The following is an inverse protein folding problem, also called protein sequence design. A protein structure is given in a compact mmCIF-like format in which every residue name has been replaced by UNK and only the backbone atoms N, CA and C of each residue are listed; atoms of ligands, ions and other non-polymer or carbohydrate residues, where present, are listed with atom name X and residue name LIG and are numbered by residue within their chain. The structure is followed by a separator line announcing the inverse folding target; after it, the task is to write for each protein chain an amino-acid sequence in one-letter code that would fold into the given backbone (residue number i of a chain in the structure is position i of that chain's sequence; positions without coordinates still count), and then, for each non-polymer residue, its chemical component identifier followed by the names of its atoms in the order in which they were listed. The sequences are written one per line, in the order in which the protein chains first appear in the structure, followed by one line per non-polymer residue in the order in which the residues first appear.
data_IF_431769313866
#
_entry.id   IF_431769313866
#
_cell.length_a   1.000
_cell.length_b   1.000
_cell.length_c   1.000
_cell.angle_alpha   90.00
_cell.angle_beta   90.00
_cell.angle_gamma   90.00
#
_symmetry.space_group_name_H-M   'P 1'
#
loop_
_entity.id
_entity.type
_entity.pdbx_description
1 polymer ?
#
# COMPACT_ATOMS: atom_id res chain seq x y z
N UNK A 1 -6.73 35.94 37.40
CA UNK A 1 -6.08 34.35 36.28
C UNK A 1 -4.46 35.12 35.80
N UNK A 2 -3.60 34.30 36.59
CA UNK A 2 -2.65 34.85 36.73
C UNK A 2 -1.89 34.32 34.90
N UNK A 3 -0.32 35.18 34.42
CA UNK A 3 -0.58 34.94 32.94
C UNK A 3 -0.36 33.79 32.44
N UNK A 4 0.60 33.06 33.70
CA UNK A 4 0.85 31.48 32.84
C UNK A 4 -0.67 30.53 32.56
N UNK A 5 -1.98 30.76 33.50
CA UNK A 5 -2.89 29.98 32.96
C UNK A 5 -3.45 30.05 31.95
N UNK A 6 -3.51 31.69 31.37
CA UNK A 6 -3.96 32.18 30.12
C UNK A 6 -3.64 31.26 29.03
N UNK A 7 -1.96 31.42 29.18
CA UNK A 7 -1.15 30.67 28.11
C UNK A 7 -1.22 29.36 27.81
N UNK A 8 -1.25 28.83 29.04
CA UNK A 8 -1.95 27.22 28.60
C UNK A 8 -3.34 26.64 28.33
N UNK A 9 -4.11 27.80 28.55
CA UNK A 9 -5.66 27.52 27.82
C UNK A 9 -5.38 27.42 26.48
N UNK A 10 -4.77 29.06 26.57
CA UNK A 10 -4.85 29.36 25.15
C UNK A 10 -3.67 28.46 23.93
N UNK A 11 -2.80 27.36 24.60
CA UNK A 11 -2.16 26.32 23.86
C UNK A 11 -3.05 25.31 23.47
N UNK A 12 -3.67 24.36 24.98
CA UNK A 12 -5.03 23.66 24.85
C UNK A 12 -5.66 24.02 23.72
N UNK A 13 -6.09 25.33 23.90
CA UNK A 13 -7.30 25.34 22.54
C UNK A 13 -6.24 25.52 21.14
N UNK A 14 -5.40 26.03 21.17
CA UNK A 14 -4.75 25.56 19.77
C UNK A 14 -4.64 24.30 19.51
N UNK A 15 -3.93 23.64 20.33
CA UNK A 15 -3.81 22.13 19.73
C UNK A 15 -4.97 21.25 19.93
N UNK A 16 -5.96 21.86 20.39
CA UNK A 16 -7.37 20.89 20.06
C UNK A 16 -8.09 21.70 18.82
N UNK A 17 -7.48 22.77 18.00
CA UNK A 17 -8.36 23.25 16.74
C UNK A 17 -7.50 22.28 15.72
N UNK A 18 -6.04 22.20 15.99
CA UNK A 18 -5.02 21.61 15.09
C UNK A 18 -5.49 20.21 15.04
N UNK A 19 -5.91 19.20 15.71
CA UNK A 19 -6.01 18.01 15.91
C UNK A 19 -7.72 17.98 15.35
N UNK A 20 -8.84 18.63 15.41
CA UNK A 20 -9.55 18.57 14.68
C UNK A 20 -9.55 19.62 12.85
N UNK A 21 -8.57 20.16 12.81
CA UNK A 21 -8.30 20.46 11.54
C UNK A 21 -7.72 19.08 10.50
N UNK A 22 -6.80 18.22 11.47
CA UNK A 22 -5.95 17.38 11.02
C UNK A 22 -7.63 16.19 10.62
N UNK A 23 -8.29 16.35 11.63
CA UNK A 23 -9.24 15.05 11.23
C UNK A 23 -10.46 15.63 10.27
N UNK A 24 -10.65 16.55 10.06
CA UNK A 24 -11.55 17.47 8.79
C UNK A 24 -10.70 17.11 7.79
N UNK A 25 -9.63 17.91 7.45
CA UNK A 25 -8.91 16.89 6.67
C UNK A 25 -8.42 15.67 6.14
N UNK A 26 -8.82 14.92 6.88
CA UNK A 26 -8.34 13.46 6.56
C UNK A 26 -9.42 12.51 5.99
N UNK A 27 -10.83 13.25 6.49
CA UNK A 27 -12.13 13.05 6.59
C UNK A 27 -12.49 13.68 4.75
N UNK A 28 -12.53 15.01 4.72
CA UNK A 28 -13.03 15.48 3.37
C UNK A 28 -12.01 15.44 2.26
N UNK A 29 -11.07 15.60 2.34
CA UNK A 29 -9.98 15.86 1.49
C UNK A 29 -9.63 14.56 0.79
N UNK A 30 -9.46 13.54 2.09
CA UNK A 30 -8.30 12.09 1.74
C UNK A 30 -9.03 11.60 1.02
N UNK A 31 -8.58 11.68 -0.65
CA UNK A 31 -9.60 11.08 -2.08
C UNK A 31 -9.75 9.24 -1.41
N UNK A 32 -10.04 8.47 -2.55
CA UNK A 32 -9.88 7.36 -2.38
C UNK A 32 -8.37 6.85 -2.72
N UNK A 33 -8.64 7.39 -3.66
CA UNK A 33 -6.90 6.80 -4.12
C UNK A 33 -5.98 7.30 -3.26
N UNK A 34 -6.07 8.53 -2.91
CA UNK A 34 -4.76 9.08 -1.54
C UNK A 34 -4.79 7.86 -0.32
N UNK A 35 -5.72 7.50 -0.32
CA UNK A 35 -6.45 6.39 1.00
C UNK A 35 -5.66 5.06 0.99
N UNK A 36 -6.01 4.58 -0.85
CA UNK A 36 -5.44 3.44 -0.84
C UNK A 36 -3.66 3.75 -1.06
N UNK A 37 -3.12 4.50 -1.33
CA UNK A 37 -1.79 4.78 -1.45
C UNK A 37 -1.14 5.06 0.03
N UNK A 38 -1.95 5.53 0.83
CA UNK A 38 -1.30 5.74 2.06
C UNK A 38 -1.94 3.99 2.79
N UNK A 39 -2.78 3.19 2.70
CA UNK A 39 -2.97 2.32 2.92
C UNK A 39 -1.74 0.92 2.53
N UNK A 40 -1.35 1.06 1.19
CA UNK A 40 -0.81 0.52 0.66
C UNK A 40 1.27 0.63 1.01
N UNK A 41 1.42 2.24 1.80
CA UNK A 41 2.64 2.41 2.26
C UNK A 41 2.72 2.11 3.48
N UNK A 42 1.65 2.17 4.50
CA UNK A 42 1.57 1.42 5.57
C UNK A 42 1.53 -0.17 5.34
N UNK A 43 0.70 -0.71 4.44
CA UNK A 43 1.18 -2.02 4.15
C UNK A 43 3.01 -2.59 3.48
N UNK A 44 3.74 -1.60 2.80
CA UNK A 44 5.08 -1.78 2.90
C UNK A 44 5.80 -1.83 3.77
N UNK A 45 5.73 -1.22 5.28
CA UNK A 45 6.31 -0.85 6.38
C UNK A 45 5.81 -2.02 6.88
N UNK A 46 4.76 -2.72 7.54
CA UNK A 46 4.49 -4.12 7.97
C UNK A 46 4.28 -5.19 7.87
N UNK A 47 4.48 -5.04 6.28
CA UNK A 47 3.51 -6.64 5.17
C UNK A 47 4.50 -7.16 5.41
N UNK A 48 4.44 -8.42 5.06
CA UNK A 48 5.36 -9.73 4.54
C UNK A 48 6.42 -9.64 3.77
N UNK A 49 7.25 -9.87 3.84
CA UNK A 49 8.25 -9.89 3.18
C UNK A 49 8.50 -10.76 1.81
N UNK A 50 7.75 -10.54 0.82
CA UNK A 50 7.88 -11.86 -0.66
C UNK A 50 8.84 -11.89 -1.56
N UNK A 51 9.17 -12.93 -1.83
CA UNK A 51 10.46 -12.61 -2.87
C UNK A 51 9.69 -13.64 -4.05
N UNK A 52 9.64 -12.63 -5.14
CA UNK A 52 8.54 -13.36 -6.17
C UNK A 52 9.75 -13.41 -7.40
N UNK A 53 10.07 -15.08 -7.70
CA UNK A 53 11.17 -15.07 -8.89
C UNK A 53 10.18 -16.02 -10.40
N UNK A 54 10.88 -14.93 -11.23
CA UNK A 54 9.93 -14.89 -12.76
C UNK A 54 11.05 -15.91 -13.27
N UNK A 55 10.81 -17.52 -13.79
CA UNK A 55 11.55 -18.14 -14.53
C UNK A 55 10.92 -18.41 -15.82
N UNK A 56 11.97 -18.52 -16.85
CA UNK A 56 11.52 -18.47 -18.21
C UNK A 56 11.46 -19.92 -18.47
N UNK A 57 11.31 -20.55 -19.73
CA UNK A 57 10.50 -21.30 -19.92
C UNK A 57 12.11 -22.46 -20.27
N UNK A 58 13.13 -22.11 -19.94
CA UNK A 58 14.94 -22.49 -19.97
C UNK A 58 14.92 -23.06 -18.59
N UNK A 59 14.10 -22.31 -17.76
CA UNK A 59 14.11 -22.75 -16.46
C UNK A 59 15.12 -21.41 -15.59
N UNK A 60 15.46 -20.98 -16.04
CA UNK A 60 17.03 -20.12 -16.08
C UNK A 60 15.72 -18.81 -15.28
N UNK A 61 16.51 -18.07 -14.19
CA UNK A 61 15.58 -16.85 -13.46
C UNK A 61 15.38 -15.57 -14.46
N UNK A 62 14.55 -15.25 -14.75
CA UNK A 62 14.54 -14.27 -16.03
C UNK A 62 14.48 -12.94 -15.33
N UNK A 63 13.45 -12.86 -14.10
CA UNK A 63 13.65 -11.58 -12.89
C UNK A 63 13.65 -11.83 -11.56
N UNK A 64 13.64 -11.45 -10.69
CA UNK A 64 13.70 -11.60 -9.46
C UNK A 64 12.87 -10.00 -8.13
N UNK A 65 12.07 -10.35 -8.00
CA UNK A 65 12.04 -8.95 -6.39
C UNK A 65 11.62 -9.46 -5.42
N UNK A 66 12.54 -8.50 -4.63
CA UNK A 66 11.82 -9.00 -2.99
C UNK A 66 11.46 -8.01 -2.34
N UNK A 67 11.08 -8.10 -1.00
CA UNK A 67 10.25 -7.03 -0.34
C UNK A 67 9.15 -6.87 -0.41
N UNK A 68 8.45 -7.90 -1.41
CA UNK A 68 6.56 -7.49 -1.88
C UNK A 68 5.71 -8.08 -0.53
N UNK A 69 4.81 -7.17 -0.11
CA UNK A 69 4.01 -7.16 0.36
C UNK A 69 3.23 -8.29 0.58
N UNK A 70 2.50 -8.26 -0.69
CA UNK A 70 1.26 -9.44 -1.42
C UNK A 70 1.61 -9.23 -3.05
N UNK A 71 0.83 -10.84 -2.91
CA UNK A 71 0.51 -10.66 -4.43
C UNK A 71 -1.19 -10.99 -4.39
N UNK A 72 -1.39 -10.56 -5.49
CA UNK A 72 -2.86 -10.47 -6.10
C UNK A 72 -3.09 -11.26 -7.36
N UNK A 73 -4.09 -11.68 -7.15
CA UNK A 73 -5.19 -12.20 -8.55
C UNK A 73 -5.83 -11.97 -9.24
N UNK A 74 -5.62 -11.11 -10.36
CA UNK A 74 -7.03 -10.40 -11.07
C UNK A 74 -8.26 -11.52 -11.30
N UNK A 75 -9.63 -10.79 -10.81
CA UNK A 75 -10.79 -11.87 -10.10
C UNK A 75 -11.49 -11.46 -11.50
N UNK A 76 -12.23 -12.82 -12.23
CA UNK A 76 -13.16 -12.85 -13.39
C UNK A 76 -14.27 -12.57 -12.74
N UNK A 77 -14.77 -11.01 -13.34
CA UNK A 77 -15.73 -10.48 -13.22
C UNK A 77 -17.03 -12.04 -13.87
N UNK A 78 -18.28 -12.33 -12.77
CA UNK A 78 -19.02 -12.58 -13.63
C UNK A 78 -20.08 -12.13 -14.99
N UNK A 79 -19.35 -12.29 -16.06
CA UNK A 79 -19.72 -12.30 -17.36
C UNK A 79 -18.41 -11.30 -18.60
N UNK A 80 -17.36 -11.28 -17.57
CA UNK A 80 -16.37 -10.48 -18.74
C UNK A 80 -15.17 -11.63 -18.90
N UNK A 81 -14.69 -11.91 -19.56
CA UNK A 81 -13.93 -12.85 -20.21
C UNK A 81 -12.49 -12.71 -19.08
N UNK A 82 -11.47 -14.27 -19.07
CA UNK A 82 -10.89 -14.40 -18.55
C UNK A 82 -9.87 -13.52 -17.99
N UNK A 83 -9.72 -12.62 -16.61
CA UNK A 83 -8.27 -11.77 -16.63
C UNK A 83 -6.98 -12.45 -16.00
N UNK A 84 -7.18 -13.71 -16.26
CA UNK A 84 -6.24 -14.63 -16.10
C UNK A 84 -4.71 -13.66 -15.73
N UNK A 85 -4.65 -12.84 -14.94
CA UNK A 85 -2.96 -12.55 -14.40
C UNK A 85 -2.69 -12.09 -13.11
N UNK A 86 -1.54 -12.42 -12.71
CA UNK A 86 -1.45 -11.87 -10.99
C UNK A 86 -0.76 -10.70 -11.21
N UNK A 87 -0.74 -9.71 -10.12
CA UNK A 87 -0.15 -8.32 -9.78
C UNK A 87 0.59 -8.31 -8.57
N UNK A 88 1.14 -7.63 -8.35
CA UNK A 88 1.93 -6.99 -6.98
C UNK A 88 2.57 -5.58 -6.94
N UNK A 89 2.52 -4.54 -6.27
CA UNK A 89 3.58 -3.90 -6.13
C UNK A 89 4.77 -3.86 -5.43
N UNK A 90 5.92 -3.96 -5.95
CA UNK A 90 7.55 -3.41 -5.46
C UNK A 90 7.12 -2.62 -4.33
N UNK A 91 8.44 -3.07 -3.29
CA UNK A 91 8.78 -1.94 -2.19
C UNK A 91 9.11 -0.26 -2.68
N UNK A 92 9.30 0.04 -3.66
CA UNK A 92 9.54 1.28 -4.22
C UNK A 92 7.94 2.16 -5.19
N UNK A 93 7.04 0.90 -4.63
CA UNK A 93 5.47 1.26 -5.14
C UNK A 93 5.19 1.14 -6.85
N UNK A 94 5.95 0.76 -7.18
CA UNK A 94 5.94 -0.32 -8.81
C UNK A 94 4.97 -1.34 -8.90
N UNK A 95 4.01 -0.77 -10.02
CA UNK A 95 3.22 -1.94 -10.33
C UNK A 95 3.81 -2.94 -11.45
N UNK A 96 3.44 -4.21 -10.93
CA UNK A 96 4.19 -5.24 -11.88
C UNK A 96 2.75 -6.06 -11.93
N UNK A 97 2.83 -6.55 -13.21
CA UNK A 97 1.75 -7.41 -13.65
C UNK A 97 2.56 -9.21 -14.57
N UNK A 98 2.20 -10.13 -13.58
CA UNK A 98 2.44 -11.54 -14.45
C UNK A 98 1.31 -11.99 -15.14
N UNK A 99 1.56 -12.20 -16.21
CA UNK A 99 0.50 -13.31 -16.85
C UNK A 99 0.48 -14.38 -16.73
N UNK A 100 -0.25 -15.68 -16.35
CA UNK A 100 -0.88 -16.65 -16.37
C UNK A 100 0.44 -17.72 -17.39
N UNK A 101 0.56 -17.43 -18.12
CA UNK A 101 1.42 -18.20 -19.25
C UNK A 101 2.94 -17.85 -18.40
N UNK A 102 3.21 -17.07 -17.32
CA UNK A 102 4.86 -16.98 -16.73
C UNK A 102 4.56 -18.15 -15.27
N UNK A 103 6.01 -19.19 -15.54
CA UNK A 103 5.96 -19.31 -14.02
C UNK A 103 6.71 -18.31 -13.55
N UNK A 104 5.91 -18.46 -11.81
CA UNK A 104 6.76 -17.69 -11.02
C UNK A 104 6.61 -18.55 -9.63
N UNK A 105 7.50 -18.47 -8.95
CA UNK A 105 7.74 -18.99 -6.81
C UNK A 105 7.19 -17.18 -6.81
N UNK A 106 6.69 -17.72 -5.48
CA UNK A 106 6.76 -16.68 -4.37
C UNK A 106 7.08 -17.04 -2.73
N UNK A 107 8.04 -16.42 -2.16
CA UNK A 107 8.28 -17.21 -1.19
C UNK A 107 8.75 -16.13 0.27
N UNK A 108 8.49 -16.19 1.49
CA UNK A 108 8.34 -15.45 2.63
C UNK A 108 9.75 -15.60 2.94
N UNK A 109 10.13 -14.94 2.72
CA UNK A 109 11.55 -14.43 3.55
C UNK A 109 11.96 -14.61 5.39
#
# INVERSE_FOLDING_TARGET
MTGKSKIKIIGGALLVVLVFGIFIYFKYFFTYEERQQVKRKIDSVTGQNLTVTVFGFDGRIIKRWVGIEKITSGYTRAGGGERNYTYFYTREGKYVQIPDSVWYIAEEE
#
